data_IF_680568510026
#
_entry.id   IF_680568510026
#
_cell.length_a   1.000
_cell.length_b   1.000
_cell.length_c   1.000
_cell.angle_alpha   90.00
_cell.angle_beta   90.00
_cell.angle_gamma   90.00
#
_symmetry.space_group_name_H-M   'P 1'
#
loop_
_entity.id
_entity.type
_entity.pdbx_description
1 polymer ?
#
# COMPACT_ATOMS: atom_id res chain seq x y z
N UNK A 1 8.75 7.50 -1.56
CA UNK A 1 7.92 6.49 -0.95
C UNK A 1 6.54 6.96 -1.24
N UNK A 2 6.27 8.14 -0.73
CA UNK A 2 4.76 8.91 -0.77
C UNK A 2 4.62 9.12 -2.33
N UNK A 3 5.30 9.61 -2.84
CA UNK A 3 5.52 10.18 -4.49
C UNK A 3 5.21 8.95 -5.46
N UNK A 4 6.04 7.38 -5.12
CA UNK A 4 5.80 6.63 -5.71
C UNK A 4 3.80 5.63 -5.48
N UNK A 5 4.04 5.73 -4.27
CA UNK A 5 2.50 5.34 -3.38
C UNK A 5 1.32 6.28 -4.11
N UNK A 6 1.61 7.74 -4.25
CA UNK A 6 0.65 8.14 -5.16
C UNK A 6 0.30 7.91 -6.42
N UNK A 7 1.84 7.79 -6.97
CA UNK A 7 1.15 7.65 -8.11
C UNK A 7 0.92 5.95 -8.98
N UNK A 8 1.18 5.38 -7.90
CA UNK A 8 0.85 3.52 -8.14
C UNK A 8 -1.01 3.96 -8.03
N UNK A 9 -1.45 4.72 -7.09
CA UNK A 9 -2.82 4.99 -6.28
C UNK A 9 -3.70 5.27 -7.76
N UNK A 10 -2.55 6.41 -8.46
CA UNK A 10 -3.45 6.74 -10.01
C UNK A 10 -3.46 5.96 -10.46
N UNK A 11 -2.27 5.52 -11.01
CA UNK A 11 -2.23 3.90 -12.30
C UNK A 11 -3.75 2.83 -12.04
N UNK A 12 -3.54 2.75 -10.69
CA UNK A 12 -4.45 1.43 -10.39
C UNK A 12 -6.08 2.06 -10.58
N UNK A 13 -6.34 3.36 -10.27
CA UNK A 13 -7.62 3.69 -10.06
C UNK A 13 -7.79 4.01 -12.18
N UNK A 14 -6.57 4.51 -12.70
CA UNK A 14 -6.76 5.14 -14.35
C UNK A 14 -7.17 3.23 -14.55
N UNK A 15 -6.82 2.40 -14.61
CA UNK A 15 -6.79 1.12 -14.82
C UNK A 15 -7.89 0.35 -14.22
N UNK A 16 -8.90 1.66 -13.51
CA UNK A 16 -9.96 0.73 -13.13
C UNK A 16 -10.06 -0.06 -12.20
N UNK A 17 -9.46 0.10 -11.01
CA UNK A 17 -9.17 -0.79 -9.65
C UNK A 17 -9.34 0.17 -8.61
N UNK A 18 -10.35 -0.45 -7.56
CA UNK A 18 -10.63 0.01 -6.41
C UNK A 18 -9.56 0.24 -5.75
N UNK A 19 -8.75 1.46 -5.56
CA UNK A 19 -7.21 1.54 -4.98
C UNK A 19 -7.50 2.89 -3.76
N UNK A 20 -6.62 2.76 -2.93
CA UNK A 20 -6.39 3.11 -1.73
C UNK A 20 -4.92 3.71 -0.84
N UNK A 21 -4.78 4.89 -1.23
CA UNK A 21 -3.64 5.10 -0.02
C UNK A 21 -3.80 5.39 1.04
N UNK A 22 -3.69 4.32 1.78
CA UNK A 22 -4.20 4.46 3.67
C UNK A 22 -2.60 4.25 4.33
N UNK A 23 -2.87 5.95 4.52
CA UNK A 23 -1.38 5.76 5.34
C UNK A 23 -1.96 6.60 6.91
N UNK A 24 -0.76 6.50 7.70
CA UNK A 24 -0.82 7.14 9.09
C UNK A 24 -1.28 8.42 9.18
N UNK A 25 -1.10 9.38 8.33
CA UNK A 25 -1.69 10.76 8.14
C UNK A 25 -3.27 10.75 8.07
N UNK A 26 -3.46 10.30 7.23
CA UNK A 26 -5.29 9.74 7.05
C UNK A 26 -5.78 9.08 8.40
N UNK A 27 -5.22 7.96 8.92
CA UNK A 27 -5.80 7.75 10.31
C UNK A 27 -5.67 9.18 11.52
N UNK A 28 -4.73 8.86 11.89
CA UNK A 28 -4.29 10.66 12.47
C UNK A 28 -4.94 11.82 12.57
N UNK A 29 -5.82 12.02 11.50
CA UNK A 29 -6.96 13.40 11.32
C UNK A 29 -8.40 12.84 12.03
N UNK A 30 -8.20 11.18 12.07
CA UNK A 30 -9.71 10.73 12.50
C UNK A 30 -9.42 9.68 13.41
N UNK A 31 -9.14 8.42 13.27
CA UNK A 31 -9.40 7.04 13.80
C UNK A 31 -8.22 7.05 14.58
N UNK A 32 -7.24 7.87 14.84
CA UNK A 32 -5.71 7.87 15.69
C UNK A 32 -5.73 9.34 16.37
N UNK A 33 -7.28 10.30 16.13
CA UNK A 33 -6.86 11.43 16.95
C UNK A 33 -7.07 11.62 18.64
N UNK A 34 -7.23 10.24 18.92
CA UNK A 34 -7.29 10.11 20.28
C UNK A 34 -5.81 9.36 21.32
N UNK A 35 -5.06 9.34 19.83
CA UNK A 35 -3.78 8.53 20.48
C UNK A 35 -2.64 9.24 20.62
N UNK A 36 -1.75 9.21 21.33
CA UNK A 36 -0.48 9.66 21.53
C UNK A 36 1.07 9.23 20.43
N UNK A 37 1.88 9.93 19.80
CA UNK A 37 2.71 9.09 18.98
C UNK A 37 3.64 8.21 19.40
N UNK A 38 3.53 8.20 20.79
CA UNK A 38 4.15 6.80 21.43
C UNK A 38 3.13 5.41 21.61
N UNK A 39 1.74 5.67 21.33
CA UNK A 39 0.87 4.63 21.46
C UNK A 39 1.21 3.63 20.49
N UNK A 40 2.22 3.21 20.01
CA UNK A 40 2.57 2.76 18.32
C UNK A 40 1.99 1.24 18.37
N UNK A 41 1.88 0.41 19.51
CA UNK A 41 0.95 -0.58 19.27
C UNK A 41 -0.30 -0.71 18.69
N UNK A 42 -0.81 0.63 19.25
CA UNK A 42 -2.55 0.49 19.11
C UNK A 42 -2.59 1.06 16.90
N UNK A 43 -1.68 1.85 17.46
CA UNK A 43 -1.90 2.50 15.64
C UNK A 43 -1.83 1.65 14.81
N UNK A 44 -0.43 0.76 15.17
CA UNK A 44 -0.10 -0.66 14.23
C UNK A 44 -1.06 -1.74 14.18
N UNK A 45 -2.19 -2.32 15.43
CA UNK A 45 -3.35 -2.33 15.47
C UNK A 45 -4.83 -1.98 14.60
N UNK A 46 -4.96 -0.72 15.05
CA UNK A 46 -6.12 0.35 14.45
C UNK A 46 -5.48 0.48 12.91
N UNK A 47 -4.99 0.12 12.36
CA UNK A 47 -4.31 0.48 10.69
C UNK A 47 -4.20 -0.99 9.92
N UNK A 48 -3.87 -2.04 10.94
CA UNK A 48 -4.21 -3.44 10.20
C UNK A 48 -5.47 -3.96 10.51
N UNK A 49 -6.41 -3.53 11.29
CA UNK A 49 -7.80 -3.72 11.18
C UNK A 49 -8.44 -3.02 9.80
N UNK A 50 -8.06 -2.04 9.17
CA UNK A 50 -8.43 -0.43 8.70
C UNK A 50 -8.29 -1.28 7.32
N UNK A 51 -6.97 -1.95 7.18
CA UNK A 51 -6.47 -2.30 6.07
C UNK A 51 -6.95 -3.83 5.66
N UNK A 52 -7.13 -4.46 6.83
CA UNK A 52 -8.21 -5.60 6.87
C UNK A 52 -9.39 -5.81 6.27
N UNK A 53 -10.19 -4.47 6.51
CA UNK A 53 -11.27 -4.31 6.21
C UNK A 53 -11.58 -4.25 4.65
N UNK A 54 -10.73 -2.75 4.48
CA UNK A 54 -10.27 -2.28 2.79
C UNK A 54 -10.15 -3.75 2.10
N UNK A 55 -9.15 -4.68 2.65
CA UNK A 55 -8.31 -5.64 1.85
C UNK A 55 -9.87 -6.54 1.28
N UNK A 56 -10.74 -6.63 2.69
CA UNK A 56 -11.47 -7.58 2.61
C UNK A 56 -12.78 -7.29 1.58
N UNK A 57 -13.40 -5.95 1.49
CA UNK A 57 -13.84 -5.81 0.19
C UNK A 57 -13.67 -5.35 -1.04
N UNK A 58 -12.21 -5.77 -1.59
CA UNK A 58 -11.76 -6.13 -3.01
C UNK A 58 -10.81 -4.78 -2.97
N UNK A 59 -10.86 -3.59 -2.11
CA UNK A 59 -10.45 -2.93 -2.83
C UNK A 59 -8.78 -2.86 -2.61
N UNK A 60 -7.67 -2.57 -3.27
CA UNK A 60 -6.39 -2.63 -3.20
C UNK A 60 -5.45 -1.55 -2.17
N UNK A 61 -5.13 -1.82 -1.23
CA UNK A 61 -4.45 -1.10 -0.22
C UNK A 61 -2.89 -0.43 -0.37
N UNK A 62 -2.28 0.58 -1.13
CA UNK A 62 -1.54 0.71 -0.71
C UNK A 62 -0.70 1.83 0.34
N UNK A 63 0.18 1.57 1.25
CA UNK A 63 0.81 2.20 2.34
C UNK A 63 2.27 2.49 2.07
N UNK A 64 2.54 3.21 2.72
CA UNK A 64 4.22 4.04 3.05
C UNK A 64 4.10 3.33 4.69
N UNK A 65 5.44 2.93 5.12
CA UNK A 65 5.78 2.12 5.88
C UNK A 65 6.27 3.62 6.94
N UNK A 66 6.51 4.74 6.84
CA UNK A 66 6.47 5.62 7.53
C UNK A 66 5.39 5.92 8.39
N UNK A 67 4.17 5.25 8.34
CA UNK A 67 3.40 5.34 9.12
C UNK A 67 3.65 4.19 10.75
N UNK A 68 5.01 3.64 10.67
CA UNK A 68 5.04 2.61 11.75
C UNK A 68 6.60 3.08 12.05
N UNK A 69 7.00 3.82 13.04
CA UNK A 69 8.13 3.84 13.50
C UNK A 69 8.86 2.09 13.70
N UNK A 70 9.45 1.50 12.80
CA UNK A 70 9.77 0.14 13.12
C UNK A 70 9.38 -0.75 13.60
N UNK A 71 7.44 -1.02 13.65
CA UNK A 71 6.69 -1.43 13.64
C UNK A 71 7.03 -3.16 12.17
N UNK A 72 7.72 -4.51 13.07
CA UNK A 72 7.62 -5.09 12.03
C UNK A 72 6.67 -5.56 10.83
N UNK A 73 7.65 -5.69 9.57
CA UNK A 73 6.42 -5.68 8.85
C UNK A 73 6.17 -7.14 8.82
N UNK A 74 6.25 -8.16 9.85
CA UNK A 74 5.39 -9.44 10.41
C UNK A 74 4.57 -9.03 11.15
N UNK A 75 4.44 -7.84 11.67
CA UNK A 75 2.86 -7.32 12.49
C UNK A 75 1.77 -7.49 11.58
N UNK A 76 2.48 -6.35 10.65
CA UNK A 76 1.29 -6.00 9.36
C UNK A 76 0.77 -7.53 8.66
N UNK A 77 2.06 -8.02 7.84
CA UNK A 77 1.62 -9.27 7.44
C UNK A 77 0.66 -10.48 8.15
N UNK A 78 1.01 -10.46 9.45
CA UNK A 78 -0.31 -10.94 10.33
C UNK A 78 -1.18 -10.40 10.80
N UNK A 79 -1.59 -9.20 10.76
CA UNK A 79 -2.66 -8.58 10.86
C UNK A 79 -3.70 -8.45 9.48
N UNK A 80 -3.19 -8.27 8.36
CA UNK A 80 -3.78 -8.44 7.32
C UNK A 80 -4.28 -9.62 6.59
N UNK A 81 -3.39 -11.08 7.11
CA UNK A 81 -3.29 -12.01 6.84
C UNK A 81 -5.49 -12.65 6.57
N UNK A 82 -5.73 -13.02 5.60
CA UNK A 82 -5.04 -13.90 4.36
C UNK A 82 -4.85 -13.35 3.09
N UNK A 83 -5.10 -11.59 3.22
CA UNK A 83 -4.80 -10.92 2.36
C UNK A 83 -3.19 -10.96 1.44
N UNK A 84 -3.01 -11.17 0.47
CA UNK A 84 -1.87 -10.85 -0.21
C UNK A 84 -1.13 -9.66 -0.01
N UNK A 85 -0.18 -9.88 0.54
CA UNK A 85 0.84 -8.53 0.52
C UNK A 85 2.16 -8.61 -0.39
N UNK A 86 2.31 -7.36 -1.00
CA UNK A 86 3.53 -6.71 -2.22
C UNK A 86 4.26 -6.09 -0.93
N UNK A 87 5.32 -6.06 -1.07
CA UNK A 87 6.31 -5.35 -0.17
C UNK A 87 7.38 -4.73 -1.25
N UNK A 88 7.53 -3.30 -1.07
CA UNK A 88 8.16 -2.47 -1.88
C UNK A 88 9.47 -1.80 -1.18
N UNK A 89 10.71 -2.29 -1.00
CA UNK A 89 11.85 -1.73 -0.71
C UNK A 89 12.59 -0.60 -1.54
N UNK A 90 12.20 0.49 -0.81
CA UNK A 90 12.96 1.89 -1.49
C UNK A 90 14.65 2.14 -0.60
N UNK A 91 15.49 2.11 -1.43
CA UNK A 91 17.23 2.82 -0.30
C UNK A 91 17.55 3.91 -0.94
N UNK A 92 17.83 5.22 -0.83
CA UNK A 92 19.13 5.54 -1.29
C UNK A 92 20.41 4.96 -1.01
N UNK A 93 20.59 3.96 -0.44
CA UNK A 93 22.19 3.41 -0.21
C UNK A 93 21.97 1.94 -0.60
N UNK A 94 23.13 1.47 -0.94
CA UNK A 94 22.98 -0.16 -1.37
C UNK A 94 23.28 -0.90 -0.26
N UNK A 95 22.72 -0.65 0.86
CA UNK A 95 21.73 -0.86 1.89
C UNK A 95 21.18 -2.72 1.56
N UNK A 96 21.51 -3.57 1.95
CA UNK A 96 20.42 -4.58 1.69
C UNK A 96 19.32 -4.54 1.81
N UNK A 97 18.53 -5.12 1.19
CA UNK A 97 16.63 -5.10 1.25
C UNK A 97 16.33 -5.99 2.61
N UNK A 98 15.32 -5.67 3.31
CA UNK A 98 15.12 -6.40 4.72
C UNK A 98 15.06 -7.80 3.96
N UNK A 99 14.87 -9.16 4.75
CA UNK A 99 14.67 -10.51 3.73
C UNK A 99 13.11 -10.38 3.83
N UNK A 100 12.45 -10.02 3.51
CA UNK A 100 10.71 -10.08 3.19
C UNK A 100 10.59 -9.08 2.17
N UNK A 101 11.11 -8.53 1.38
CA UNK A 101 11.27 -7.61 0.47
C UNK A 101 10.69 -8.32 -0.86
N UNK A 102 9.82 -8.27 -1.15
CA UNK A 102 9.50 -8.58 -2.50
C UNK A 102 9.84 -7.55 -3.91
N UNK A 103 9.66 -6.87 -3.57
CA UNK A 103 10.43 -5.55 -4.96
C UNK A 103 11.50 -4.88 -4.15
N UNK A 104 13.00 -4.55 -4.61
CA UNK A 104 13.57 -3.64 -4.07
C UNK A 104 14.54 -2.71 -5.66
N UNK A 105 14.08 -1.22 -4.73
CA UNK A 105 14.39 -0.42 -6.00
C UNK A 105 16.02 0.59 -5.49
N UNK A 106 17.11 0.79 -6.23
CA UNK A 106 17.73 1.92 -6.20
C UNK A 106 17.20 2.95 -6.13
N UNK A 107 17.78 4.14 -5.02
CA UNK A 107 17.19 4.99 -4.72
C UNK A 107 15.83 5.84 -5.76
N UNK A 108 15.00 6.49 -6.19
CA UNK A 108 14.52 6.82 -7.40
C UNK A 108 15.00 8.10 -7.86
N UNK A 109 15.21 7.42 -9.30
CA UNK A 109 15.63 8.90 -10.63
C UNK A 109 14.01 8.97 -11.20
N UNK A 110 13.39 7.54 -11.29
CA UNK A 110 12.24 7.86 -12.07
C UNK A 110 11.02 6.81 -11.52
N UNK A 111 9.96 7.58 -11.18
CA UNK A 111 8.94 7.20 -10.23
C UNK A 111 8.08 6.20 -11.40
N UNK A 112 8.12 6.56 -12.31
CA UNK A 112 7.00 6.40 -13.43
C UNK A 112 7.39 4.66 -13.98
N UNK A 113 8.43 4.51 -13.84
CA UNK A 113 9.22 2.99 -14.27
C UNK A 113 8.67 2.41 -12.96
N UNK A 114 9.34 2.79 -11.69
CA UNK A 114 9.17 1.93 -10.32
C UNK A 114 7.41 1.60 -10.09
N UNK A 115 6.59 2.49 -10.40
CA UNK A 115 5.34 2.13 -10.56
C UNK A 115 5.03 1.08 -11.76
N UNK A 116 5.05 1.12 -12.75
CA UNK A 116 5.01 0.09 -13.93
C UNK A 116 5.53 -1.36 -13.39
N UNK A 117 6.73 -1.64 -12.62
CA UNK A 117 7.16 -2.58 -12.48
C UNK A 117 6.52 -3.12 -11.19
N UNK A 118 5.72 -2.02 -10.32
CA UNK A 118 4.84 -3.05 -8.81
C UNK A 118 3.47 -3.28 -9.42
N UNK A 119 2.93 -2.77 -11.24
CA UNK A 119 1.74 -3.07 -11.72
C UNK A 119 1.95 -4.35 -12.29
N UNK A 120 3.31 -5.00 -12.97
CA UNK A 120 3.61 -6.03 -13.41
C UNK A 120 3.61 -7.16 -12.23
N UNK A 121 4.35 -6.86 -11.14
CA UNK A 121 4.37 -7.41 -10.10
C UNK A 121 2.96 -7.85 -9.93
N UNK A 122 2.18 -7.24 -9.10
CA UNK A 122 0.58 -7.26 -8.93
C UNK A 122 -0.37 -8.14 -9.87
N UNK A 123 0.21 -7.94 -11.48
CA UNK A 123 -0.25 -8.68 -12.45
C UNK A 123 0.25 -10.44 -12.34
N UNK A 124 1.63 -10.61 -12.17
CA UNK A 124 1.86 -11.71 -11.82
C UNK A 124 1.64 -12.75 -11.32
N UNK A 125 1.17 -11.79 -9.97
CA UNK A 125 0.58 -12.74 -8.57
C UNK A 125 -0.83 -12.64 -8.68
N UNK A 126 -1.33 -12.73 -9.67
CA UNK A 126 -2.86 -12.61 -10.04
C UNK A 126 -3.48 -11.77 -9.00
N UNK A 127 -3.15 -11.02 -8.54
CA UNK A 127 -4.19 -9.75 -7.89
C UNK A 127 -4.82 -8.77 -8.69
N UNK A 128 -4.01 -8.45 -9.59
CA UNK A 128 -4.36 -7.80 -10.38
C UNK A 128 -4.56 -9.01 -12.05
N UNK A 129 -6.14 -9.18 -12.28
CA UNK A 129 -6.93 -9.83 -12.98
C UNK A 129 -6.40 -9.29 -14.56
N UNK A 130 -6.49 -9.92 -15.61
CA UNK A 130 -6.19 -9.51 -17.06
C UNK A 130 -7.77 -8.61 -17.42
N UNK A 131 -8.14 -7.31 -17.63
CA UNK A 131 -9.30 -6.49 -17.87
C UNK A 131 -10.02 -7.65 -19.19
N UNK A 132 -11.20 -8.21 -18.64
CA UNK A 132 -11.69 -8.68 -19.71
C UNK A 132 -12.96 -7.78 -19.47
N UNK A 133 -12.80 -6.95 -20.19
CA UNK A 133 -13.87 -6.24 -20.62
C UNK A 133 -14.24 -4.55 -20.20
N UNK A 134 -14.44 -3.50 -20.85
CA UNK A 134 -14.42 -2.05 -20.75
C UNK A 134 -14.35 -1.58 -19.13
N UNK A 135 -13.59 -0.16 -19.42
CA UNK A 135 -13.40 0.89 -18.45
C UNK A 135 -13.88 0.96 -17.50
N UNK A 136 -14.18 0.81 -16.51
CA UNK A 136 -14.81 1.44 -15.00
C UNK A 136 -15.68 2.32 -15.57
N UNK A 137 -17.01 2.74 -15.40
CA UNK A 137 -17.97 4.03 -15.17
C UNK A 137 -17.86 4.45 -14.21
N UNK A 138 -17.19 5.06 -13.68
CA UNK A 138 -17.72 6.06 -12.26
C UNK A 138 -18.53 6.52 -12.37
N UNK A 139 -19.92 6.46 -11.40
CA UNK A 139 -21.03 7.20 -11.29
C UNK A 139 -20.82 7.57 -10.19
N UNK A 140 -20.33 9.05 -10.15
CA UNK A 140 -21.06 10.45 -9.05
C UNK A 140 -22.06 10.27 -9.35
N UNK A 141 -22.80 9.62 -7.76
CA UNK A 141 -24.18 10.78 -7.73
C UNK A 141 -24.07 11.84 -7.33
N UNK A 142 -24.30 13.13 -7.30
CA UNK A 142 -24.66 14.17 -7.19
C UNK A 142 -25.50 14.40 -6.14
#
# INVERSE_FOLDING_TARGET
KSMLARRLEVQLVADGRHAYLLDGANLRRGLDADLAEEDTGEIVRRFGEVARLLTDTGLIVISTTNAFAGADHQAIRTLVHPTPLITVHMSKSEEAPPSDTDLAFPGPKDFETIADRVMEELKARGVLAQAIGAKPQFHYSI
#
